data_IF_336098314825
#
_entry.id   IF_336098314825
#
_cell.length_a   1.000
_cell.length_b   1.000
_cell.length_c   1.000
_cell.angle_alpha   90.00
_cell.angle_beta   90.00
_cell.angle_gamma   90.00
#
_symmetry.space_group_name_H-M   'P 1'
#
loop_
_entity.id
_entity.type
_entity.pdbx_description
1 polymer ?
#
# COMPACT_ATOMS: atom_id res chain seq x y z
N UNK A 1 23.02 -2.19 10.36
CA UNK A 1 22.42 -2.85 10.07
C UNK A 1 21.45 -1.40 9.92
N UNK A 2 20.53 -1.98 8.73
CA UNK A 2 19.45 -0.20 8.75
C UNK A 2 18.23 -1.06 9.34
N UNK A 3 17.74 -0.11 10.08
CA UNK A 3 16.46 -0.40 11.26
C UNK A 3 14.92 -0.14 10.94
N UNK A 4 14.40 -0.60 10.99
CA UNK A 4 13.14 0.05 11.00
C UNK A 4 12.03 0.15 12.69
N UNK A 5 11.22 0.73 12.64
CA UNK A 5 10.39 0.82 13.81
C UNK A 5 8.92 0.40 13.08
N UNK A 6 8.52 -0.75 13.76
CA UNK A 6 7.60 -1.51 13.24
C UNK A 6 6.33 -1.25 14.72
N UNK A 7 5.15 -0.27 13.70
CA UNK A 7 3.78 0.01 14.44
C UNK A 7 2.38 -1.12 13.91
N UNK A 8 1.67 -1.94 15.02
CA UNK A 8 0.89 -2.35 14.67
C UNK A 8 -0.35 -0.73 15.38
N UNK A 9 -0.93 -0.63 14.49
CA UNK A 9 -2.17 0.15 14.12
C UNK A 9 -3.67 -0.48 14.89
N UNK A 10 -3.57 -1.35 14.54
CA UNK A 10 -4.92 -2.33 14.65
C UNK A 10 -5.94 -1.71 13.57
N UNK A 11 -7.01 -1.97 14.17
CA UNK A 11 -8.57 -1.27 13.18
C UNK A 11 -8.17 0.13 13.39
N UNK A 12 -7.71 0.97 11.85
CA UNK A 12 -8.27 2.28 12.62
C UNK A 12 -8.87 2.83 11.44
N UNK A 13 -9.66 4.35 11.38
CA UNK A 13 -9.94 5.09 10.36
C UNK A 13 -8.67 5.82 9.72
N UNK A 14 -9.20 5.38 7.77
CA UNK A 14 -8.05 5.98 7.00
C UNK A 14 -7.04 6.96 7.13
N UNK A 15 -8.12 7.82 7.53
CA UNK A 15 -7.72 9.76 7.28
C UNK A 15 -6.37 9.69 9.03
N UNK A 16 -6.72 8.79 10.36
CA UNK A 16 -6.12 8.68 11.40
C UNK A 16 -4.54 7.74 10.83
N UNK A 17 -4.90 6.85 10.14
CA UNK A 17 -3.78 6.53 9.24
C UNK A 17 -2.43 7.22 8.21
N UNK A 18 -3.26 7.62 7.68
CA UNK A 18 -2.67 8.62 6.72
C UNK A 18 -1.73 9.99 7.28
N UNK A 19 -2.42 10.51 8.40
CA UNK A 19 -1.75 11.61 9.34
C UNK A 19 -0.59 10.93 9.63
N UNK A 20 -0.54 9.46 10.73
CA UNK A 20 0.66 9.12 10.60
C UNK A 20 1.64 8.54 10.20
N UNK A 21 0.90 8.57 8.66
CA UNK A 21 2.22 8.17 7.77
C UNK A 21 2.78 9.26 7.14
N UNK A 22 2.00 10.51 7.43
CA UNK A 22 2.48 11.57 6.78
C UNK A 22 3.44 12.62 7.60
N UNK A 23 3.24 12.08 9.06
CA UNK A 23 4.43 12.65 10.05
C UNK A 23 5.82 11.91 9.59
N UNK A 24 5.74 10.67 10.04
CA UNK A 24 6.82 10.01 9.64
C UNK A 24 7.81 10.37 8.57
N UNK A 25 6.95 10.47 7.38
CA UNK A 25 7.48 11.29 6.02
C UNK A 25 7.74 12.44 6.08
N UNK A 26 7.53 13.18 6.53
CA UNK A 26 8.10 14.79 6.84
C UNK A 26 9.20 14.54 7.54
N UNK A 27 9.16 14.03 8.62
CA UNK A 27 10.13 13.80 9.46
C UNK A 27 11.60 12.95 8.83
N UNK A 28 11.14 12.10 7.91
CA UNK A 28 12.24 11.60 7.28
C UNK A 28 12.79 12.38 5.96
N UNK A 29 11.60 13.27 5.38
CA UNK A 29 12.51 14.08 4.90
C UNK A 29 12.97 15.67 5.26
N UNK A 30 13.08 15.66 6.17
CA UNK A 30 13.47 17.12 7.14
C UNK A 30 14.97 16.29 8.06
N UNK A 31 15.02 15.74 8.24
CA UNK A 31 16.12 14.50 8.41
C UNK A 31 16.85 14.72 7.32
N UNK A 32 16.74 14.05 6.59
CA UNK A 32 17.40 14.29 4.97
C UNK A 32 17.77 15.41 4.76
N UNK A 33 16.91 16.63 4.37
CA UNK A 33 17.61 18.21 3.98
C UNK A 33 18.43 18.79 5.28
N UNK A 34 18.57 18.27 6.22
CA UNK A 34 19.40 18.56 7.24
C UNK A 34 20.78 17.20 7.33
N UNK A 35 20.93 16.33 6.24
CA UNK A 35 21.98 15.67 5.96
C UNK A 35 22.46 14.50 7.74
N UNK A 36 20.88 14.14 8.63
CA UNK A 36 20.91 13.43 9.37
C UNK A 36 20.07 12.27 8.53
N UNK A 37 20.64 10.97 9.51
CA UNK A 37 19.46 9.72 9.25
C UNK A 37 18.64 9.84 10.29
N UNK A 38 16.94 9.53 9.44
CA UNK A 38 15.91 9.33 9.73
C UNK A 38 15.43 8.44 10.10
N UNK A 39 14.44 8.08 10.96
CA UNK A 39 13.69 7.05 11.40
C UNK A 39 13.16 5.95 10.36
N UNK A 40 13.48 5.14 10.43
CA UNK A 40 12.60 4.59 9.05
C UNK A 40 11.40 3.64 10.54
N UNK A 41 9.70 3.58 9.29
CA UNK A 41 8.57 3.25 10.08
C UNK A 41 7.64 2.32 9.44
N UNK A 42 7.55 1.09 9.66
CA UNK A 42 6.68 0.03 8.99
C UNK A 42 5.18 0.33 9.75
N UNK A 43 3.85 0.75 9.33
CA UNK A 43 2.84 0.55 9.55
C UNK A 43 2.40 -0.56 9.34
N UNK A 44 1.59 -1.13 10.07
CA UNK A 44 0.52 -2.41 9.60
C UNK A 44 -0.89 -1.86 10.08
N UNK A 45 -2.16 -2.03 9.33
CA UNK A 45 -3.30 -1.78 10.32
C UNK A 45 -4.86 -2.58 9.17
N UNK A 46 -5.12 -2.74 9.55
CA UNK A 46 -6.52 -2.72 9.01
C UNK A 46 -7.31 -1.50 9.09
N UNK A 47 -8.47 -1.33 7.80
CA UNK A 47 -9.19 -0.14 7.85
C UNK A 47 -10.75 -0.71 7.90
N UNK A 48 -11.61 0.31 8.32
CA UNK A 48 -12.86 0.70 8.30
C UNK A 48 -13.34 0.77 6.73
N UNK A 49 -14.39 0.47 6.16
CA UNK A 49 -14.62 0.43 4.62
C UNK A 49 -13.84 1.94 3.79
N UNK A 50 -12.89 1.73 3.01
CA UNK A 50 -12.71 2.75 2.30
C UNK A 50 -12.16 2.52 0.84
N UNK A 51 -12.70 3.83 0.10
CA UNK A 51 -12.05 3.87 -1.50
C UNK A 51 -11.22 4.73 -1.32
N UNK A 52 -10.03 4.40 -1.98
CA UNK A 52 -9.13 5.85 -2.53
C UNK A 52 -8.48 5.38 -3.59
N UNK A 53 -8.61 6.77 -4.75
CA UNK A 53 -8.01 7.03 -5.98
C UNK A 53 -6.74 7.52 -6.22
N UNK A 54 -5.92 6.83 -6.45
CA UNK A 54 -4.42 7.20 -7.04
C UNK A 54 -4.71 8.42 -7.76
N UNK A 55 -2.64 8.88 -8.19
CA UNK A 55 -2.88 9.82 -9.10
C UNK A 55 -2.93 9.24 -10.79
N UNK A 56 -3.17 8.10 -11.05
CA UNK A 56 -3.33 7.41 -12.17
C UNK A 56 -5.21 7.55 -12.69
N UNK A 57 -5.92 7.07 -11.26
CA UNK A 57 -7.32 7.45 -11.43
C UNK A 57 -8.02 8.22 -11.73
N UNK A 58 -9.71 7.68 -12.59
CA UNK A 58 -10.34 8.80 -12.52
C UNK A 58 -11.74 8.41 -11.89
N UNK A 59 -12.53 9.85 -11.64
CA UNK A 59 -13.56 9.30 -10.88
C UNK A 59 -14.71 8.13 -12.21
N UNK A 60 -14.72 8.49 -13.26
CA UNK A 60 -15.48 7.56 -13.65
C UNK A 60 -14.93 6.20 -13.81
N UNK A 61 -13.83 5.71 -12.71
CA UNK A 61 -13.94 4.18 -12.67
C UNK A 61 -14.06 3.94 -11.39
N UNK A 62 -14.71 4.91 -10.59
CA UNK A 62 -16.11 4.27 -9.42
C UNK A 62 -17.35 3.80 -10.27
N UNK A 63 -17.71 2.80 -10.34
CA UNK A 63 -18.39 1.81 -10.59
C UNK A 63 -19.84 2.15 -9.67
N UNK A 64 -19.76 2.78 -8.86
CA UNK A 64 -21.26 3.19 -8.44
C UNK A 64 -20.99 4.55 -7.61
N UNK A 65 -22.36 5.32 -7.74
CA UNK A 65 -22.85 6.65 -7.06
C UNK A 65 -21.78 7.08 -5.70
N UNK A 66 -21.26 8.15 -5.89
CA UNK A 66 -20.67 8.58 -4.25
C UNK A 66 -21.71 8.86 -3.30
N UNK A 67 -23.10 8.63 -3.62
CA UNK A 67 -24.17 8.44 -2.56
C UNK A 67 -23.97 7.18 -1.99
N UNK A 68 -24.22 6.25 -2.90
CA UNK A 68 -24.31 4.61 -2.33
C UNK A 68 -23.25 4.27 -1.50
N UNK A 69 -22.30 5.21 -1.92
CA UNK A 69 -21.00 5.11 -0.47
C UNK A 69 -20.99 5.46 0.60
N UNK A 70 -21.41 6.63 0.47
CA UNK A 70 -22.31 7.22 1.48
C UNK A 70 -23.13 5.91 2.57
N UNK A 71 -23.95 5.67 1.80
CA UNK A 71 -25.57 5.24 2.27
C UNK A 71 -24.02 3.88 2.90
N UNK A 72 -23.67 3.05 2.08
CA UNK A 72 -22.99 1.87 2.91
C UNK A 72 -22.08 1.93 3.74
N UNK A 73 -21.61 3.26 4.39
CA UNK A 73 -20.67 3.69 4.97
C UNK A 73 -19.50 3.25 4.39
N UNK A 74 -19.26 3.43 3.50
CA UNK A 74 -17.62 3.44 2.89
C UNK A 74 -17.15 5.02 2.09
N UNK A 75 -16.14 5.29 3.18
CA UNK A 75 -15.21 6.48 2.93
C UNK A 75 -14.58 6.67 1.39
N UNK A 76 -14.49 7.88 1.44
CA UNK A 76 -13.94 7.99 -0.01
C UNK A 76 -12.95 9.15 -0.55
N UNK A 77 -11.40 8.92 -0.64
CA UNK A 77 -10.61 9.48 -0.73
C UNK A 77 -9.97 10.01 -2.14
N UNK A 78 -9.56 10.99 -2.34
CA UNK A 78 -8.25 11.28 -3.58
C UNK A 78 -6.95 11.46 -2.55
N UNK A 79 -5.96 10.55 -2.91
CA UNK A 79 -4.81 10.56 -2.39
C UNK A 79 -3.97 10.30 -3.45
N UNK A 80 -2.54 11.18 -2.99
CA UNK A 80 -1.18 10.97 -3.93
C UNK A 80 -0.65 9.92 -3.70
N UNK A 81 -1.08 8.81 -4.36
CA UNK A 81 0.27 7.39 -4.34
C UNK A 81 -0.32 7.33 -5.76
N UNK A 82 1.20 6.00 -6.05
CA UNK A 82 0.91 5.64 -7.62
C UNK A 82 -0.71 4.75 -7.30
N UNK A 83 -0.97 4.19 -9.18
CA UNK A 83 -2.08 3.74 -9.45
C UNK A 83 -3.46 4.18 -9.17
N UNK A 84 -4.57 2.71 -9.77
CA UNK A 84 -5.96 3.67 -9.54
C UNK A 84 -6.78 3.67 -8.38
N UNK A 85 -7.80 3.70 -8.45
CA UNK A 85 -9.10 3.35 -7.20
C UNK A 85 -8.57 2.06 -6.68
N UNK A 86 -8.24 1.77 -5.75
CA UNK A 86 -8.53 0.43 -4.94
C UNK A 86 -9.64 0.73 -3.26
N UNK A 87 -9.77 -0.70 -3.05
CA UNK A 87 -10.94 -0.47 -1.72
C UNK A 87 -10.00 -1.25 -0.35
N UNK A 88 -10.00 -0.51 0.59
CA UNK A 88 -9.45 -1.02 1.52
C UNK A 88 -10.87 -1.32 2.54
N UNK A 89 -10.71 -2.52 3.51
CA UNK A 89 -11.92 -2.54 4.16
C UNK A 89 -11.36 -4.32 5.43
N UNK A 90 -12.67 -4.77 6.39
CA UNK A 90 -12.42 -5.66 7.04
C UNK A 90 -11.95 -6.98 6.01
N UNK A 91 -10.57 -7.63 6.68
CA UNK A 91 -9.99 -8.69 6.05
C UNK A 91 -9.07 -8.30 5.65
N UNK A 92 -8.54 -7.48 4.87
CA UNK A 92 -7.56 -6.90 4.59
C UNK A 92 -6.67 -6.53 5.23
N UNK A 93 -5.13 -6.77 5.75
CA UNK A 93 -3.97 -6.13 5.93
C UNK A 93 -3.30 -4.84 5.00
N UNK A 94 -3.24 -3.56 5.58
CA UNK A 94 -2.59 -2.85 4.80
C UNK A 94 -1.14 -2.76 5.64
N UNK A 95 -0.13 -2.42 4.64
CA UNK A 95 1.10 -2.35 5.09
C UNK A 95 1.63 -0.46 4.91
N UNK A 96 1.99 0.39 5.61
CA UNK A 96 2.73 1.66 5.06
C UNK A 96 4.39 1.68 5.50
N UNK A 97 5.01 0.93 4.29
CA UNK A 97 6.49 1.35 5.23
C UNK A 97 6.67 2.67 4.52
N UNK A 98 7.02 4.02 5.96
CA UNK A 98 7.69 4.79 5.47
C UNK A 98 9.37 4.77 5.38
N UNK A 99 10.10 5.23 4.18
CA UNK A 99 11.46 4.13 4.44
C UNK A 99 11.74 5.53 3.56
N UNK A 100 13.37 5.67 3.92
CA UNK A 100 14.21 6.62 3.10
C UNK A 100 15.10 5.11 2.26
N UNK A 101 14.83 5.40 1.43
CA UNK A 101 15.31 4.02 0.06
C UNK A 101 16.94 4.47 0.03
N UNK A 102 17.18 5.28 -0.06
CA UNK A 102 18.73 5.57 0.42
C UNK A 102 19.41 4.92 1.38
N UNK A 103 18.99 4.61 2.33
CA UNK A 103 19.42 3.73 3.56
C UNK A 103 19.71 2.36 3.01
N UNK A 104 18.99 1.77 1.93
CA UNK A 104 19.15 0.13 1.19
C UNK A 104 19.95 0.49 -0.17
N UNK A 105 20.50 1.60 -0.48
CA UNK A 105 20.67 1.77 -1.52
C UNK A 105 19.53 1.68 -3.21
N UNK A 106 18.71 1.50 -2.52
CA UNK A 106 17.03 1.34 -3.48
C UNK A 106 16.45 2.40 -4.32
N UNK A 107 17.01 2.27 -5.69
CA UNK A 107 15.92 2.71 -6.62
C UNK A 107 14.35 2.46 -6.50
N UNK A 108 13.45 3.19 -6.88
CA UNK A 108 12.03 3.50 -6.34
C UNK A 108 11.73 1.84 -7.48
N UNK A 109 12.03 1.30 -8.45
CA UNK A 109 11.78 0.45 -8.99
C UNK A 109 11.98 -0.96 -8.33
N UNK A 110 13.16 -0.98 -7.94
CA UNK A 110 13.84 -2.25 -6.79
C UNK A 110 13.35 -2.53 -5.59
N UNK A 111 12.76 -1.20 -4.98
CA UNK A 111 11.48 -1.64 -3.75
C UNK A 111 10.24 -2.10 -4.20
N UNK A 112 9.61 -1.78 -5.35
CA UNK A 112 8.65 -2.15 -5.35
C UNK A 112 8.70 -3.66 -6.09
N UNK A 113 9.51 -4.52 -6.50
CA UNK A 113 9.83 -5.62 -6.88
C UNK A 113 10.07 -5.98 -5.66
N UNK A 114 10.51 -5.52 -4.73
CA UNK A 114 11.11 -6.33 -3.57
C UNK A 114 9.72 -6.51 -2.32
N UNK A 115 9.23 -5.58 -2.37
CA UNK A 115 7.61 -4.96 -1.57
C UNK A 115 6.71 -6.52 -2.35
N UNK A 116 6.65 -7.22 -4.01
CA UNK A 116 6.45 -8.24 -4.58
C UNK A 116 6.50 -8.97 -4.07
N UNK A 117 7.85 -9.50 -4.04
CA UNK A 117 9.21 -10.46 -3.64
C UNK A 117 8.61 -11.12 -2.18
N UNK A 118 8.36 -10.06 -1.12
CA UNK A 118 8.17 -10.21 -0.36
C UNK A 118 6.62 -11.20 0.19
N UNK A 119 5.79 -10.08 -0.84
CA UNK A 119 4.49 -11.07 -0.23
C UNK A 119 4.29 -12.53 -0.73
N UNK A 120 5.14 -12.45 -2.31
CA UNK A 120 5.37 -13.86 -2.94
C UNK A 120 5.72 -14.65 -2.01
N UNK A 121 6.76 -14.30 -1.57
CA UNK A 121 7.45 -15.57 -0.33
C UNK A 121 6.43 -15.63 0.99
N UNK A 122 5.76 -14.73 1.42
CA UNK A 122 5.20 -14.74 2.65
C UNK A 122 3.72 -16.08 2.23
N UNK A 123 3.13 -15.62 0.98
CA UNK A 123 2.33 -16.44 0.80
C UNK A 123 2.33 -17.36 0.37
N UNK A 124 3.75 -17.89 -0.24
CA UNK A 124 4.16 -19.21 -0.14
C UNK A 124 4.46 -20.05 1.05
N UNK A 125 4.49 -19.24 2.21
CA UNK A 125 4.39 -20.13 3.39
C UNK A 125 3.30 -21.38 3.63
N UNK A 126 2.07 -20.32 3.13
CA UNK A 126 0.76 -20.75 3.62
C UNK A 126 0.16 -21.62 2.41
N UNK A 127 1.34 -22.09 1.39
CA UNK A 127 1.40 -22.77 0.16
C UNK A 127 0.48 -21.86 -1.11
N UNK A 128 0.64 -20.55 -1.22
CA UNK A 128 -0.20 -19.82 -2.10
C UNK A 128 0.62 -19.49 -2.75
N UNK A 129 0.48 -19.34 -4.68
CA UNK A 129 1.26 -19.93 -5.08
C UNK A 129 0.93 -17.67 -6.00
N UNK A 130 1.56 -16.88 -5.07
CA UNK A 130 1.53 -15.95 -5.70
C UNK A 130 2.30 -15.27 -6.54
N UNK A 131 1.99 -14.75 -7.55
CA UNK A 131 2.91 -14.41 -9.07
C UNK A 131 2.78 -12.62 -9.62
N UNK A 132 4.33 -12.11 -10.22
CA UNK A 132 3.68 -11.09 -10.93
C UNK A 132 2.86 -10.90 -12.11
N UNK A 133 2.09 -9.84 -12.44
CA UNK A 133 1.59 -9.68 -14.35
C UNK A 133 2.19 -8.72 -14.66
N UNK A 134 2.89 -8.87 -15.66
CA UNK A 134 3.67 -8.16 -16.38
C UNK A 134 2.79 -6.81 -16.57
N UNK A 135 3.24 -5.33 -16.53
CA UNK A 135 2.24 -4.21 -16.76
C UNK A 135 1.46 -4.11 -15.78
N UNK A 136 1.08 -4.71 -14.21
CA UNK A 136 0.35 -4.41 -13.39
C UNK A 136 1.17 -4.58 -12.05
N UNK A 137 1.07 -3.68 -11.54
CA UNK A 137 1.74 -4.03 -10.02
C UNK A 137 0.92 -4.36 -9.33
N UNK A 138 1.61 -5.33 -8.20
CA UNK A 138 0.91 -6.14 -7.37
C UNK A 138 1.24 -7.71 -7.46
N UNK A 139 0.62 -8.66 -6.10
CA UNK A 139 0.83 -10.13 -6.37
C UNK A 139 -0.99 -10.23 -6.84
N UNK A 140 -0.49 -11.22 -7.33
CA UNK A 140 -1.79 -12.14 -8.14
C UNK A 140 -2.13 -13.07 -8.18
N UNK A 141 -3.32 -14.33 -7.88
CA UNK A 141 -3.75 -15.87 -8.25
C UNK A 141 -3.64 -15.84 -9.30
N UNK A 142 -3.19 -16.47 -9.82
CA UNK A 142 -3.34 -17.32 -11.47
C UNK A 142 -3.65 -16.48 -12.12
N UNK A 143 -2.88 -15.41 -12.71
CA UNK A 143 -2.41 -13.94 -13.64
C UNK A 143 -2.44 -14.89 -15.30
N UNK A 144 -2.07 -15.85 -15.03
CA UNK A 144 -1.82 -16.63 -16.86
C UNK A 144 -3.10 -17.49 -16.97
N UNK A 145 -4.16 -17.58 -16.10
CA UNK A 145 -5.36 -18.17 -16.53
C UNK A 145 -6.66 -17.15 -16.61
N UNK A 146 -7.43 -17.12 -17.84
CA UNK A 146 -8.24 -16.67 -18.48
C UNK A 146 -9.67 -16.12 -17.23
N UNK A 147 -9.87 -15.46 -17.15
CA UNK A 147 -11.10 -15.20 -15.72
C UNK A 147 -11.17 -15.43 -14.67
N UNK A 148 -9.78 -16.10 -14.43
CA UNK A 148 -9.19 -16.63 -12.86
C UNK A 148 -7.89 -15.39 -12.04
N UNK A 149 -7.58 -14.89 -12.91
CA UNK A 149 -6.05 -13.43 -12.21
C UNK A 149 -7.58 -12.45 -11.33
N UNK A 150 -6.43 -12.92 -10.10
CA UNK A 150 -7.22 -12.17 -9.16
C UNK A 150 -5.81 -10.95 -8.12
N UNK A 151 -6.40 -10.67 -7.80
CA UNK A 151 -4.95 -9.18 -7.16
C UNK A 151 -5.42 -9.68 -5.82
N UNK A 152 -4.31 -10.73 -5.29
CA UNK A 152 -4.29 -10.82 -3.60
C UNK A 152 -3.99 -9.97 -2.93
N UNK A 153 -2.76 -8.53 -3.39
CA UNK A 153 -1.78 -7.56 -3.26
C UNK A 153 -1.79 -6.51 -4.01
N UNK A 154 -2.97 -5.63 -3.84
CA UNK A 154 -2.25 -4.40 -4.06
C UNK A 154 -1.57 -3.74 -3.83
N UNK A 155 0.06 -3.00 -5.00
CA UNK A 155 0.88 -1.99 -4.27
C UNK A 155 0.42 -1.00 -4.61
N UNK A 156 0.64 0.42 -3.94
CA UNK A 156 0.51 1.77 -4.50
C UNK A 156 1.47 2.52 -3.68
N UNK A 157 2.02 3.36 -4.28
CA UNK A 157 3.66 4.10 -2.96
C UNK A 157 3.43 5.53 -3.79
N UNK A 158 3.74 6.24 -3.00
CA UNK A 158 4.35 7.81 -3.14
C UNK A 158 5.72 7.67 -2.99
N UNK A 159 6.69 8.58 -3.78
CA UNK A 159 8.08 8.67 -3.31
C UNK A 159 8.16 10.05 -3.81
N UNK A 160 9.56 11.11 -2.62
CA UNK A 160 10.10 11.92 -2.71
C UNK A 160 11.44 12.15 -1.89
N UNK A 161 12.53 12.03 -2.99
CA UNK A 161 13.88 12.13 -2.39
C UNK A 161 14.23 10.94 -2.35
N UNK A 162 13.64 9.61 -2.35
CA UNK A 162 13.36 8.62 -2.00
C UNK A 162 12.86 8.23 -0.82
N UNK A 163 12.58 8.72 -0.12
CA UNK A 163 11.43 8.50 0.77
C UNK A 163 10.60 8.26 0.10
N UNK A 164 9.51 6.91 1.08
CA UNK A 164 7.86 6.83 0.67
C UNK A 164 7.30 6.78 1.91
N UNK A 165 5.97 6.96 1.32
CA UNK A 165 4.81 7.08 1.91
C UNK A 165 3.57 5.67 1.12
N UNK A 166 2.89 5.60 2.18
CA UNK A 166 1.55 4.27 1.45
C UNK A 166 2.39 2.76 1.09
N UNK A 167 2.19 2.31 0.28
CA UNK A 167 2.96 1.05 -0.01
C UNK A 167 1.57 -0.33 -0.11
N UNK A 168 1.19 -1.26 0.56
CA UNK A 168 0.66 -2.26 0.28
C UNK A 168 -0.53 -2.64 0.87
N UNK A 169 -1.51 -3.14 0.08
CA UNK A 169 -2.57 -3.78 1.11
C UNK A 169 -2.59 -5.10 0.55
N UNK A 170 -2.76 -6.11 1.24
CA UNK A 170 -3.01 -7.85 1.44
C UNK A 170 -4.29 -8.31 1.83
N UNK A 171 -4.85 -8.92 0.64
CA UNK A 171 -5.96 -9.58 0.83
C UNK A 171 -5.87 -11.05 1.85
N UNK A 172 -6.20 -11.11 2.80
CA UNK A 172 -6.35 -12.53 4.05
C UNK A 172 -7.77 -12.98 4.08
N UNK A 173 -8.63 -12.18 4.45
CA UNK A 173 -10.12 -12.79 4.42
C UNK A 173 -11.06 -11.97 3.85
N UNK A 174 -10.32 -11.71 2.52
CA UNK A 174 -11.18 -10.64 1.66
C UNK A 174 -11.88 -11.42 0.54
N UNK A 175 -13.32 -11.39 0.15
CA UNK A 175 -13.35 -12.12 -1.20
C UNK A 175 -12.65 -11.75 -2.25
N UNK A 176 -11.84 -12.16 -3.25
CA UNK A 176 -11.73 -11.99 -4.80
C UNK A 176 -12.03 -12.45 -5.66
#
# INVERSE_FOLDING_TARGET
>A
MSHFIYHDLGRIEYEKALERQTVAFNALLEAKAQGRTGENRLFFCEHQPVLTIGKSGKDTNLLIPKELLVQRGISFYHINRGGDITYHGPGQITGYPVFDLDTWKLGLKQYIDRLEETIIRFLAIYGIKGERLAGATGVWIDPGVPRKARKICAIGVKSSRFVTMHGFALNINTDL
#
